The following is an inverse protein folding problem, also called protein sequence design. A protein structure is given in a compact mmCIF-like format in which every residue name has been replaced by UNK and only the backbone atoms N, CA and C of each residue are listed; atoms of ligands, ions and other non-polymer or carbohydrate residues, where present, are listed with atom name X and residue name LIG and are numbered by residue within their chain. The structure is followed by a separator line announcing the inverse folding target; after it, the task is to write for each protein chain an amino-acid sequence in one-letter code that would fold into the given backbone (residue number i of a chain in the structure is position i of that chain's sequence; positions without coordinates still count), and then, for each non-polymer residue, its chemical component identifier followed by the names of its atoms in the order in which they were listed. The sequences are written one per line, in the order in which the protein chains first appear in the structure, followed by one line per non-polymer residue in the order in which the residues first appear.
data_IF_496220311737
#
_entry.id   IF_496220311737
#
_cell.length_a   1.000
_cell.length_b   1.000
_cell.length_c   1.000
_cell.angle_alpha   90.00
_cell.angle_beta   90.00
_cell.angle_gamma   90.00
#
_symmetry.space_group_name_H-M   'P 1'
#
loop_
_entity.id
_entity.type
_entity.pdbx_description
1 polymer ?
#
# COMPACT_ATOMS: atom_id res chain seq x y z
N UNK A 1 -40.86 31.51 99.38
CA UNK A 1 -39.74 32.67 99.02
C UNK A 1 -39.13 32.90 97.81
N UNK A 2 -39.32 33.87 96.30
CA UNK A 2 -38.20 33.71 95.64
C UNK A 2 -38.83 32.64 94.77
N UNK A 3 -39.67 33.23 93.44
CA UNK A 3 -39.27 34.13 92.65
C UNK A 3 -38.07 33.67 91.18
N UNK A 4 -38.55 33.08 90.03
CA UNK A 4 -37.62 33.06 88.84
C UNK A 4 -38.56 32.64 87.40
N UNK A 5 -37.78 33.95 87.09
CA UNK A 5 -38.96 34.06 85.95
C UNK A 5 -38.28 32.78 84.27
N UNK A 6 -39.96 32.64 83.41
CA UNK A 6 -39.31 32.20 82.43
C UNK A 6 -38.00 32.61 81.20
N UNK A 7 -37.39 32.31 80.46
CA UNK A 7 -36.35 32.88 79.58
C UNK A 7 -37.32 31.74 78.11
N UNK A 8 -38.15 32.75 77.36
CA UNK A 8 -38.57 32.47 75.98
C UNK A 8 -37.29 32.74 75.29
N UNK A 9 -37.27 31.54 74.53
CA UNK A 9 -35.67 31.27 73.66
C UNK A 9 -36.64 31.47 72.49
N UNK A 10 -36.50 32.59 71.73
CA UNK A 10 -37.22 33.03 69.72
C UNK A 10 -35.94 31.61 69.02
N UNK A 11 -36.93 31.07 68.73
CA UNK A 11 -35.44 30.42 67.61
C UNK A 11 -35.91 30.37 66.09
N UNK A 12 -35.31 31.69 65.60
CA UNK A 12 -35.55 32.12 64.36
C UNK A 12 -34.98 30.87 63.28
N UNK A 13 -35.91 30.31 62.94
CA UNK A 13 -36.04 29.62 61.48
C UNK A 13 -35.32 30.00 60.53
N UNK A 14 -34.41 30.08 59.97
CA UNK A 14 -33.75 29.91 58.73
C UNK A 14 -33.81 29.13 57.86
N UNK A 15 -34.80 29.14 56.27
CA UNK A 15 -35.11 28.78 55.39
C UNK A 15 -33.60 28.79 54.66
N UNK A 16 -32.96 27.89 54.11
CA UNK A 16 -32.20 27.16 53.27
C UNK A 16 -32.63 26.62 52.47
N UNK A 17 -33.01 28.10 51.29
CA UNK A 17 -33.47 27.54 50.15
C UNK A 17 -32.27 27.05 49.31
N UNK A 18 -32.23 25.52 49.32
CA UNK A 18 -31.46 24.85 48.40
C UNK A 18 -31.68 25.52 47.15
N UNK A 19 -30.82 25.86 46.02
CA UNK A 19 -31.10 26.58 44.69
C UNK A 19 -29.88 24.90 44.02
N UNK A 20 -30.90 23.92 43.52
CA UNK A 20 -30.53 23.24 42.88
C UNK A 20 -29.89 23.75 41.69
N UNK A 21 -28.89 23.98 41.50
CA UNK A 21 -28.27 24.51 40.35
C UNK A 21 -28.41 23.69 39.34
N UNK A 22 -28.91 23.41 38.19
CA UNK A 22 -28.54 22.57 36.95
C UNK A 22 -26.87 22.26 36.60
N UNK A 23 -26.46 21.24 37.09
CA UNK A 23 -24.72 21.95 36.36
C UNK A 23 -25.39 21.94 34.92
N UNK A 24 -25.06 22.41 34.20
CA UNK A 24 -24.47 22.58 32.59
C UNK A 24 -23.99 21.77 32.25
N UNK A 25 -24.30 20.01 31.74
CA UNK A 25 -23.00 19.34 31.18
C UNK A 25 -22.43 19.80 30.52
N UNK A 26 -21.25 20.55 30.81
CA UNK A 26 -20.44 21.21 30.09
C UNK A 26 -20.11 19.69 29.05
N UNK A 27 -20.74 20.09 27.11
CA UNK A 27 -20.11 18.95 26.48
C UNK A 27 -18.79 19.34 26.39
N UNK A 28 -18.20 17.80 26.02
CA UNK A 28 -16.35 17.95 26.17
C UNK A 28 -16.14 18.63 24.81
N UNK A 29 -15.13 19.73 24.76
CA UNK A 29 -14.37 20.03 23.53
C UNK A 29 -14.76 19.18 22.52
N UNK A 30 -15.31 19.49 21.28
CA UNK A 30 -15.93 18.54 20.06
C UNK A 30 -14.12 18.72 19.27
N UNK A 31 -13.33 17.41 19.77
CA UNK A 31 -12.14 17.51 19.13
C UNK A 31 -12.27 17.36 17.61
N UNK A 32 -12.17 18.59 17.08
CA UNK A 32 -12.23 18.28 15.28
C UNK A 32 -10.82 18.18 15.08
N UNK A 33 -10.66 17.03 14.41
CA UNK A 33 -9.20 16.46 13.77
C UNK A 33 -8.91 17.34 12.65
N UNK A 34 -7.61 17.97 12.56
CA UNK A 34 -7.35 18.60 11.20
C UNK A 34 -6.93 17.38 9.76
N UNK A 35 -6.97 16.88 8.67
CA UNK A 35 -6.95 15.71 8.09
C UNK A 35 -6.63 16.52 6.90
N UNK A 36 -5.78 15.87 5.74
CA UNK A 36 -5.38 15.81 4.27
C UNK A 36 -6.50 14.83 3.88
N UNK A 37 -6.77 15.21 2.79
CA UNK A 37 -7.75 14.13 1.88
C UNK A 37 -7.58 13.60 0.45
N UNK A 38 -7.72 12.77 -0.27
CA UNK A 38 -7.36 12.24 -0.96
C UNK A 38 -8.50 11.20 -1.79
N UNK A 39 -8.94 11.57 -3.16
CA UNK A 39 -9.61 10.89 -3.78
C UNK A 39 -9.13 9.20 -4.31
N UNK A 40 -10.28 8.30 -3.86
CA UNK A 40 -9.73 6.86 -4.18
C UNK A 40 -9.59 7.03 -6.06
N UNK A 41 -9.01 6.86 -6.46
CA UNK A 41 -8.30 6.55 -7.75
C UNK A 41 -8.64 5.33 -8.16
N UNK A 42 -8.59 4.27 -9.47
CA UNK A 42 -8.76 3.26 -10.04
C UNK A 42 -7.74 3.49 -10.77
N UNK A 43 -6.77 2.48 -10.62
CA UNK A 43 -5.69 2.02 -11.48
C UNK A 43 -5.22 0.46 -11.79
N UNK A 44 -5.05 0.28 -13.13
CA UNK A 44 -4.42 -1.00 -13.40
C UNK A 44 -3.12 -1.52 -12.55
N UNK A 45 -3.12 -2.59 -11.71
CA UNK A 45 -1.82 -2.75 -10.58
C UNK A 45 -1.54 -4.09 -11.24
N UNK A 46 -0.22 -3.93 -11.74
CA UNK A 46 0.49 -5.21 -11.93
C UNK A 46 0.86 -5.86 -10.85
N UNK A 47 0.53 -7.27 -10.76
CA UNK A 47 0.88 -8.37 -9.41
C UNK A 47 1.87 -8.90 -10.06
N UNK A 48 3.82 -8.66 -9.52
CA UNK A 48 5.10 -8.64 -10.15
C UNK A 48 5.49 -9.04 -9.28
N UNK A 49 6.54 -10.43 -9.39
CA UNK A 49 7.53 -11.41 -8.74
C UNK A 49 8.82 -10.78 -9.10
N UNK A 50 9.35 -10.80 -8.32
CA UNK A 50 11.68 -10.36 -8.61
C UNK A 50 11.98 -11.53 -8.24
N UNK A 51 13.41 -11.68 -9.39
CA UNK A 51 14.15 -12.72 -8.82
C UNK A 51 15.63 -12.00 -8.87
N UNK A 52 16.68 -12.21 -8.23
CA UNK A 52 17.74 -12.20 -8.24
C UNK A 52 18.28 -12.91 -8.81
N UNK A 53 19.23 -12.94 -10.13
CA UNK A 53 20.06 -13.56 -11.15
C UNK A 53 21.18 -13.03 -11.77
N UNK A 54 21.96 -13.89 -12.85
CA UNK A 54 22.87 -13.49 -13.16
C UNK A 54 22.87 -13.96 -14.35
N UNK A 55 23.86 -13.62 -15.51
CA UNK A 55 24.50 -13.88 -17.05
C UNK A 55 24.92 -15.38 -16.75
N UNK A 56 24.01 -16.52 -17.73
CA UNK A 56 24.12 -17.21 -17.61
C UNK A 56 24.58 -18.03 -19.28
N UNK A 57 25.05 -18.99 -19.69
CA UNK A 57 24.69 -19.96 -21.08
C UNK A 57 23.11 -20.59 -20.97
N UNK A 58 22.56 -20.65 -22.18
CA UNK A 58 21.16 -20.90 -22.71
C UNK A 58 21.48 -22.45 -22.71
N UNK A 59 21.90 -23.51 -22.86
CA UNK A 59 21.69 -25.09 -22.98
C UNK A 59 23.50 -25.53 -23.79
N UNK A 60 23.77 -26.49 -22.74
CA UNK A 60 24.41 -27.70 -23.71
C UNK A 60 24.49 -28.24 -24.67
N UNK A 61 23.25 -27.92 -25.17
CA UNK A 61 22.35 -28.23 -26.95
C UNK A 61 22.30 -27.19 -27.76
N UNK A 62 22.51 -26.26 -27.35
CA UNK A 62 23.28 -24.93 -28.51
C UNK A 62 24.44 -25.08 -28.58
N UNK A 63 24.80 -24.92 -29.93
CA UNK A 63 26.40 -24.74 -30.63
C UNK A 63 26.45 -23.00 -30.40
N UNK A 64 27.09 -22.77 -29.21
CA UNK A 64 27.87 -21.54 -29.00
C UNK A 64 28.73 -21.19 -29.99
N UNK A 65 28.23 -20.08 -30.54
CA UNK A 65 28.95 -19.51 -31.89
C UNK A 65 29.35 -18.03 -31.18
N UNK A 66 30.72 -17.98 -30.61
CA UNK A 66 30.93 -16.78 -29.67
C UNK A 66 31.03 -15.80 -31.13
N UNK A 67 30.74 -15.61 -31.82
CA UNK A 67 31.10 -14.90 -33.31
C UNK A 67 29.71 -13.86 -33.34
N UNK A 68 28.81 -14.70 -33.65
CA UNK A 68 27.33 -14.72 -33.80
C UNK A 68 26.74 -13.99 -32.71
N UNK A 69 26.75 -15.06 -31.69
CA UNK A 69 25.43 -14.80 -30.21
C UNK A 69 25.74 -13.70 -29.12
N UNK A 70 27.43 -13.34 -29.03
CA UNK A 70 27.65 -12.49 -27.89
C UNK A 70 27.78 -11.29 -28.02
N UNK A 71 27.44 -10.79 -29.50
CA UNK A 71 27.41 -9.44 -29.44
C UNK A 71 25.85 -8.80 -30.05
N UNK A 72 24.53 -9.68 -29.44
CA UNK A 72 23.10 -9.53 -29.83
C UNK A 72 22.01 -9.94 -29.13
N UNK A 73 22.95 -11.21 -28.07
CA UNK A 73 21.79 -11.67 -26.92
C UNK A 73 22.79 -12.04 -25.82
N UNK A 74 21.88 -11.89 -24.69
CA UNK A 74 22.04 -11.99 -23.37
C UNK A 74 21.56 -12.96 -22.95
N UNK A 75 21.79 -14.28 -21.88
CA UNK A 75 20.79 -15.18 -21.20
C UNK A 75 20.67 -14.73 -19.45
N UNK A 76 19.89 -14.34 -19.00
CA UNK A 76 19.90 -14.28 -17.85
C UNK A 76 18.92 -15.52 -17.22
N UNK A 77 20.15 -15.83 -16.12
CA UNK A 77 19.23 -17.06 -15.01
C UNK A 77 18.51 -16.47 -14.01
N UNK A 78 17.62 -16.60 -13.95
CA UNK A 78 16.35 -16.18 -12.59
C UNK A 78 15.89 -17.07 -11.95
N UNK A 79 16.58 -17.15 -10.39
CA UNK A 79 15.55 -17.89 -9.69
C UNK A 79 14.14 -17.89 -8.89
N UNK A 80 13.11 -18.72 -9.78
CA UNK A 80 11.98 -18.16 -8.54
C UNK A 80 11.17 -19.30 -8.21
N UNK A 81 10.41 -19.05 -6.98
CA UNK A 81 9.76 -19.97 -6.28
C UNK A 81 9.17 -20.91 -7.17
N UNK A 82 8.49 -22.19 -6.87
CA UNK A 82 7.90 -23.10 -7.61
C UNK A 82 6.58 -22.78 -7.78
N UNK A 83 5.98 -22.26 -6.25
CA UNK A 83 4.65 -21.78 -6.56
C UNK A 83 4.71 -20.79 -7.81
N UNK A 84 5.44 -19.51 -8.25
CA UNK A 84 5.54 -18.88 -8.95
C UNK A 84 5.22 -19.22 -10.64
N UNK A 85 5.93 -20.49 -10.60
CA UNK A 85 6.41 -21.05 -11.99
C UNK A 85 5.38 -21.62 -12.68
N UNK A 86 4.02 -21.92 -12.50
CA UNK A 86 2.90 -22.92 -12.61
C UNK A 86 2.24 -21.51 -13.15
N UNK A 87 2.92 -20.06 -13.11
CA UNK A 87 2.21 -18.83 -13.20
C UNK A 87 2.71 -18.14 -14.64
N UNK A 88 3.71 -18.51 -14.80
CA UNK A 88 4.94 -18.38 -16.08
C UNK A 88 4.69 -18.93 -17.26
N UNK A 89 4.76 -18.45 -18.44
CA UNK A 89 4.88 -19.15 -19.60
C UNK A 89 6.34 -18.16 -20.83
N UNK A 90 6.57 -19.64 -21.15
CA UNK A 90 7.65 -19.23 -22.14
C UNK A 90 6.82 -18.12 -23.01
N UNK A 91 7.70 -17.02 -23.20
CA UNK A 91 7.78 -15.87 -24.31
C UNK A 91 7.19 -14.70 -23.53
N UNK A 92 6.55 -15.11 -22.41
CA UNK A 92 6.36 -14.09 -21.23
C UNK A 92 7.46 -12.87 -21.40
N UNK A 93 6.90 -11.43 -20.90
CA UNK A 93 8.22 -10.32 -21.29
C UNK A 93 8.75 -10.28 -19.54
N UNK A 94 10.04 -10.07 -19.47
CA UNK A 94 10.45 -9.76 -18.26
C UNK A 94 11.38 -8.76 -18.46
N UNK A 95 11.20 -7.71 -17.06
CA UNK A 95 11.57 -6.53 -16.80
C UNK A 95 12.88 -6.93 -16.37
N UNK A 96 14.45 -6.62 -16.76
CA UNK A 96 15.45 -6.79 -16.30
C UNK A 96 16.20 -5.14 -15.42
N UNK A 97 16.88 -5.85 -14.53
CA UNK A 97 17.36 -4.27 -14.22
C UNK A 97 18.79 -4.47 -13.40
N UNK A 98 19.62 -4.38 -14.23
CA UNK A 98 21.12 -4.12 -13.91
C UNK A 98 21.21 -3.41 -12.08
N UNK A 99 22.06 -4.26 -11.73
CA UNK A 99 22.08 -3.57 -9.77
C UNK A 99 23.33 -2.35 -10.02
N UNK A 100 24.40 -2.60 -11.20
CA UNK A 100 25.68 -1.68 -11.02
C UNK A 100 25.40 -0.18 -11.02
N UNK A 101 24.17 -0.07 -12.27
CA UNK A 101 24.29 1.06 -13.00
C UNK A 101 23.09 1.40 -13.06
N UNK A 102 21.68 0.69 -12.81
CA UNK A 102 19.85 0.99 -12.52
C UNK A 102 19.49 0.60 -13.69
N UNK A 103 20.34 0.69 -15.16
CA UNK A 103 19.72 0.69 -16.35
C UNK A 103 18.63 -0.94 -16.70
N UNK A 104 17.90 -0.60 -16.97
CA UNK A 104 16.67 -1.49 -17.42
C UNK A 104 16.60 -1.70 -19.28
N UNK A 105 16.20 -3.22 -19.20
CA UNK A 105 15.86 -3.65 -20.59
C UNK A 105 14.61 -4.74 -20.59
N UNK A 106 14.13 -5.35 -21.47
CA UNK A 106 12.95 -6.14 -21.49
C UNK A 106 13.70 -7.29 -22.02
N UNK A 107 13.33 -8.22 -21.16
CA UNK A 107 13.81 -9.64 -22.21
C UNK A 107 12.60 -10.48 -22.39
N UNK A 108 12.54 -11.84 -22.49
CA UNK A 108 11.45 -12.34 -22.88
C UNK A 108 11.58 -14.32 -22.19
N UNK A 109 11.29 -14.61 -21.69
CA UNK A 109 11.17 -16.08 -20.59
C UNK A 109 11.05 -17.17 -22.06
N UNK A 110 12.65 -17.38 -22.16
CA UNK A 110 13.02 -18.37 -22.91
C UNK A 110 12.90 -19.95 -22.62
N UNK A 111 13.12 -20.14 -21.80
CA UNK A 111 13.10 -21.61 -20.91
C UNK A 111 12.96 -21.43 -19.07
N UNK A 112 11.96 -22.62 -19.05
CA UNK A 112 11.66 -22.79 -17.85
C UNK A 112 12.18 -24.26 -17.31
N UNK A 113 13.41 -24.25 -16.45
CA UNK A 113 14.26 -25.22 -16.20
C UNK A 113 13.96 -25.95 -14.49
N UNK A 114 13.31 -27.25 -14.59
CA UNK A 114 13.18 -27.40 -13.24
C UNK A 114 13.84 -27.61 -12.20
N UNK A 115 13.69 -27.27 -11.30
CA UNK A 115 14.76 -26.76 -10.24
C UNK A 115 15.54 -28.31 -9.75
N UNK A 116 17.28 -28.37 -10.28
CA UNK A 116 17.98 -29.62 -9.56
C UNK A 116 17.79 -29.40 -8.36
N UNK A 117 17.63 -28.87 -7.25
CA UNK A 117 17.74 -28.59 -5.89
C UNK A 117 16.23 -28.98 -5.06
N UNK A 118 16.10 -29.96 -4.42
CA UNK A 118 15.15 -29.89 -3.54
C UNK A 118 15.64 -28.84 -2.21
N UNK A 119 16.79 -28.80 -1.87
CA UNK A 119 16.53 -27.85 -1.21
C UNK A 119 16.35 -26.15 -1.18
N UNK A 120 16.44 -25.98 -2.48
CA UNK A 120 15.95 -24.53 -2.72
C UNK A 120 14.78 -24.28 -3.25
N UNK A 121 13.76 -25.27 -3.47
CA UNK A 121 12.57 -25.45 -4.09
C UNK A 121 12.41 -24.19 -4.76
N UNK A 122 13.60 -23.58 -5.64
CA UNK A 122 13.34 -23.13 -7.06
C UNK A 122 13.70 -23.73 -7.95
N UNK A 123 12.86 -23.11 -9.15
CA UNK A 123 12.53 -23.27 -10.59
C UNK A 123 14.08 -22.08 -11.35
N UNK A 124 14.82 -22.31 -12.62
CA UNK A 124 15.45 -21.95 -13.15
C UNK A 124 14.75 -21.13 -14.55
N UNK A 125 14.20 -20.00 -14.43
CA UNK A 125 13.46 -18.80 -15.43
C UNK A 125 15.06 -18.86 -16.59
N UNK A 126 14.74 -19.21 -17.89
CA UNK A 126 16.04 -18.31 -18.54
C UNK A 126 15.46 -17.45 -19.40
N UNK A 127 15.33 -15.87 -18.85
CA UNK A 127 15.11 -14.97 -20.07
C UNK A 127 16.14 -14.49 -21.02
N UNK A 128 15.84 -14.65 -22.25
CA UNK A 128 16.77 -13.86 -23.24
C UNK A 128 16.65 -12.34 -23.58
N UNK A 129 17.51 -11.82 -23.68
CA UNK A 129 17.47 -10.36 -23.84
C UNK A 129 18.32 -10.31 -25.03
N UNK A 130 17.19 -9.77 -26.11
CA UNK A 130 18.03 -8.78 -27.56
C UNK A 130 19.25 -7.85 -27.24
N UNK A 131 20.37 -7.75 -27.41
CA UNK A 131 20.94 -6.51 -27.06
C UNK A 131 20.46 -4.63 -27.97
N UNK A 132 19.85 -4.25 -26.97
CA UNK A 132 18.91 -3.11 -27.66
C UNK A 132 20.32 -1.75 -28.02
N UNK A 133 21.62 -2.48 -27.81
CA UNK A 133 22.99 -1.66 -28.39
C UNK A 133 23.18 -0.92 -26.83
N UNK A 134 24.04 -1.33 -25.86
CA UNK A 134 23.84 -0.87 -24.69
C UNK A 134 24.13 -1.28 -23.44
N UNK A 135 22.85 -1.98 -23.17
CA UNK A 135 23.07 -2.66 -21.85
C UNK A 135 23.70 -4.14 -21.75
N UNK A 136 24.15 -4.21 -20.92
CA UNK A 136 25.26 -5.46 -20.26
C UNK A 136 24.89 -5.35 -18.95
N UNK A 137 24.57 -7.35 -18.69
CA UNK A 137 24.69 -7.55 -17.64
C UNK A 137 25.94 -7.53 -16.64
N UNK A 138 26.14 -6.89 -15.59
CA UNK A 138 27.29 -6.33 -15.03
C UNK A 138 27.00 -7.22 -13.49
N UNK A 139 27.53 -8.12 -13.07
CA UNK A 139 27.53 -9.26 -11.95
C UNK A 139 25.81 -9.37 -11.88
N UNK A 140 24.93 -8.78 -10.77
CA UNK A 140 23.54 -9.25 -10.30
C UNK A 140 22.45 -8.27 -11.41
N UNK A 141 21.53 -8.88 -12.01
CA UNK A 141 20.56 -8.90 -12.16
C UNK A 141 19.25 -8.36 -11.61
N UNK A 142 18.39 -7.61 -11.71
CA UNK A 142 16.85 -8.24 -10.96
C UNK A 142 16.05 -8.10 -12.50
N UNK A 143 15.54 -9.67 -12.45
CA UNK A 143 13.97 -9.67 -13.03
C UNK A 143 13.07 -9.38 -12.54
N UNK A 144 11.60 -8.87 -13.05
CA UNK A 144 10.79 -8.45 -12.32
C UNK A 144 9.64 -9.52 -13.81
N UNK A 145 8.90 -9.89 -13.13
CA UNK A 145 7.42 -10.38 -13.92
C UNK A 145 6.19 -10.07 -13.79
N UNK A 146 5.56 -9.35 -14.41
CA UNK A 146 4.01 -9.49 -13.82
C UNK A 146 3.21 -11.02 -14.29
N UNK A 147 2.77 -11.18 -13.55
CA UNK A 147 1.89 -12.56 -13.38
C UNK A 147 0.38 -12.14 -13.68
N UNK A 148 -0.06 -11.29 -12.97
CA UNK A 148 -1.43 -10.95 -13.61
C UNK A 148 -1.64 -9.30 -13.42
N UNK A 149 -2.57 -8.91 -14.20
CA UNK A 149 -2.89 -7.23 -13.67
C UNK A 149 -4.32 -7.62 -13.26
N UNK A 150 -4.26 -6.52 -12.40
CA UNK A 150 -5.69 -6.61 -11.69
C UNK A 150 -5.78 -4.89 -11.96
N UNK A 151 -6.87 -4.78 -12.45
CA UNK A 151 -7.54 -3.97 -13.67
C UNK A 151 -8.69 -3.40 -12.56
N UNK A 152 -8.18 -1.10 -13.43
CA UNK A 152 -9.57 -0.38 -12.64
C UNK A 152 -9.95 -1.08 -11.19
N UNK A 153 -8.48 -1.05 -10.29
CA UNK A 153 -8.52 -1.54 -8.93
C UNK A 153 -8.96 0.25 -7.91
N UNK A 154 -9.64 0.29 -6.91
CA UNK A 154 -9.34 1.41 -5.87
C UNK A 154 -8.11 1.02 -5.28
N UNK A 155 -7.57 2.10 -5.24
CA UNK A 155 -6.46 2.63 -4.95
C UNK A 155 -6.49 3.57 -4.03
N UNK A 156 -5.53 3.75 -3.00
CA UNK A 156 -5.48 4.55 -1.75
C UNK A 156 -3.79 5.40 -1.41
N UNK A 157 -3.39 5.91 -0.67
CA UNK A 157 -2.22 6.51 -0.07
C UNK A 157 -2.25 5.40 0.80
N UNK A 158 -0.48 4.84 1.11
CA UNK A 158 -0.18 3.95 2.25
C UNK A 158 -1.21 4.46 3.55
N UNK A 159 -1.08 6.05 3.91
CA UNK A 159 -0.68 6.81 4.80
C UNK A 159 -3.07 6.90 5.17
N UNK A 160 -3.53 6.31 4.32
CA UNK A 160 -5.07 6.01 4.71
C UNK A 160 -5.20 5.06 5.25
N UNK A 161 -4.49 4.02 5.39
CA UNK A 161 -4.64 2.78 5.99
C UNK A 161 -4.45 2.72 7.65
N UNK A 162 -5.33 2.67 8.29
CA UNK A 162 -5.06 2.94 9.97
C UNK A 162 -5.39 1.37 10.25
N UNK A 163 -4.00 0.73 10.90
CA UNK A 163 -4.77 -0.74 11.47
C UNK A 163 -5.15 -0.31 13.11
N UNK A 164 -6.36 -1.08 13.21
CA UNK A 164 -7.00 -1.00 14.42
C UNK A 164 -6.77 -2.59 14.83
N UNK A 165 -7.65 -2.95 16.10
CA UNK A 165 -7.51 -4.44 16.70
C UNK A 165 -8.42 -5.35 15.88
N UNK A 166 -9.48 -4.43 15.05
CA UNK A 166 -10.62 -5.32 14.49
C UNK A 166 -9.92 -5.41 12.74
N UNK A 167 -8.86 -5.06 12.13
CA UNK A 167 -8.13 -5.16 10.79
C UNK A 167 -8.25 -3.81 10.60
N UNK A 168 -7.33 -3.40 9.29
CA UNK A 168 -7.36 -2.64 8.34
C UNK A 168 -8.63 -1.70 8.12
N UNK A 169 -8.86 -0.48 8.49
CA UNK A 169 -9.57 0.42 8.22
C UNK A 169 -8.83 2.14 7.61
N UNK A 170 -9.95 2.45 6.41
CA UNK A 170 -10.05 3.38 5.96
C UNK A 170 -11.02 4.60 6.55
N UNK A 171 -10.38 5.53 6.43
CA UNK A 171 -12.09 7.01 6.93
C UNK A 171 -12.38 7.52 5.69
N UNK A 172 -13.57 7.09 5.07
CA UNK A 172 -13.82 8.23 4.52
C UNK A 172 -14.67 9.56 4.71
N UNK A 173 -14.11 10.55 4.48
CA UNK A 173 -15.15 11.58 4.53
C UNK A 173 -16.75 12.09 3.63
N UNK A 174 -17.33 12.61 4.32
CA UNK A 174 -18.48 13.09 3.90
C UNK A 174 -19.10 14.09 4.87
N UNK A 175 -19.48 14.95 4.40
CA UNK A 175 -19.90 16.19 5.19
C UNK A 175 -19.25 16.43 6.17
N UNK A 176 -17.72 16.53 6.25
CA UNK A 176 -16.80 17.04 7.11
C UNK A 176 -16.76 15.78 8.19
N UNK A 177 -17.69 14.43 8.14
CA UNK A 177 -17.83 13.93 9.33
C UNK A 177 -16.91 12.09 8.41
N UNK A 178 -15.99 11.60 9.42
CA UNK A 178 -14.98 10.45 9.02
C UNK A 178 -16.11 9.39 9.00
N UNK A 179 -16.50 8.41 8.49
CA UNK A 179 -16.48 7.28 8.46
C UNK A 179 -16.10 6.11 8.34
N UNK A 180 -15.38 4.96 9.52
CA UNK A 180 -14.81 4.29 9.25
C UNK A 180 -15.44 2.94 8.60
N UNK A 181 -14.40 2.40 7.30
CA UNK A 181 -15.24 1.36 6.39
C UNK A 181 -13.74 0.35 6.88
N UNK A 182 -13.87 -0.89 7.24
CA UNK A 182 -13.36 -1.84 6.83
C UNK A 182 -13.12 -2.22 5.47
N UNK A 183 -11.69 -2.57 5.38
CA UNK A 183 -10.77 -2.58 3.87
C UNK A 183 -9.85 -3.91 4.16
N UNK A 184 -10.43 -4.66 2.58
CA UNK A 184 -8.95 -5.65 2.69
C UNK A 184 -7.96 -4.80 1.63
N UNK A 185 -6.85 -5.13 2.14
CA UNK A 185 -6.29 -4.55 1.01
C UNK A 185 -5.24 -5.48 0.19
N UNK A 186 -4.88 -5.47 -1.08
CA UNK A 186 -4.08 -5.99 -1.62
C UNK A 186 -2.76 -5.45 -2.08
N UNK A 187 -2.12 -5.39 -3.67
CA UNK A 187 -0.97 -5.14 -3.97
C UNK A 187 -0.28 -3.44 -2.98
N UNK A 188 0.51 -3.56 -2.65
CA UNK A 188 1.04 -2.02 -2.45
C UNK A 188 2.67 -1.94 -3.34
N UNK A 189 2.59 -0.65 -4.21
CA UNK A 189 3.46 -0.19 -4.78
C UNK A 189 3.43 1.45 -4.88
N UNK A 190 4.70 1.61 -5.14
CA UNK A 190 5.01 3.46 -4.92
C UNK A 190 3.89 4.28 -4.17
N UNK A 191 3.85 3.90 -2.95
CA UNK A 191 2.99 4.58 -1.76
C UNK A 191 2.06 4.32 -1.67
N UNK A 192 1.19 3.51 -2.84
CA UNK A 192 -0.40 3.26 -2.83
C UNK A 192 -0.46 2.24 -2.76
N UNK A 193 -2.13 1.40 -2.02
CA UNK A 193 -2.25 0.71 -1.33
C UNK A 193 -3.86 0.20 -2.10
N UNK A 194 -3.75 -1.19 -3.02
CA UNK A 194 -4.71 -1.70 -3.56
C UNK A 194 -5.82 -1.52 -2.39
N UNK A 195 -7.12 -1.60 -2.95
CA UNK A 195 -8.25 -2.32 -1.85
C UNK A 195 -8.82 -3.23 -2.43
N UNK A 196 -8.90 -4.10 -2.12
CA UNK A 196 -10.12 -5.48 -2.27
C UNK A 196 -11.41 -5.25 -2.25
N UNK A 197 -11.58 -4.44 -0.69
CA UNK A 197 -13.00 -4.55 -0.57
C UNK A 197 -13.59 -3.92 0.24
N UNK A 198 -14.49 -2.93 0.51
CA UNK A 198 -14.51 -1.14 1.41
C UNK A 198 -14.79 -0.38 1.07
N UNK A 199 -14.25 -0.10 -0.16
CA UNK A 199 -14.26 0.88 -0.40
C UNK A 199 -14.53 1.21 -2.32
N UNK A 200 -14.63 2.14 -2.71
CA UNK A 200 -14.63 2.18 -4.18
C UNK A 200 -14.66 3.63 -4.95
N UNK A 201 -14.04 3.75 -6.11
CA UNK A 201 -13.37 4.60 -6.80
C UNK A 201 -14.05 6.04 -6.51
N UNK A 202 -13.51 7.14 -6.86
CA UNK A 202 -14.28 8.43 -6.73
C UNK A 202 -14.60 8.65 -4.89
N UNK A 203 -14.49 8.21 -3.97
CA UNK A 203 -14.55 8.63 -2.68
C UNK A 203 -14.09 9.25 -2.16
N UNK A 204 -13.89 10.02 -1.04
CA UNK A 204 -12.53 11.06 -0.51
C UNK A 204 -12.17 10.35 0.69
N UNK A 205 -11.42 10.16 0.99
CA UNK A 205 -10.27 8.86 2.21
C UNK A 205 -9.71 10.31 2.58
N UNK A 206 -9.61 10.23 4.31
CA UNK A 206 -8.33 10.92 4.89
C UNK A 206 -6.86 10.37 4.77
N UNK A 207 -5.86 11.31 4.56
CA UNK A 207 -4.58 10.83 4.29
C UNK A 207 -3.97 11.42 5.54
N UNK A 208 -3.41 12.11 6.03
CA UNK A 208 -2.83 12.72 7.22
C UNK A 208 -3.73 12.85 8.45
N UNK A 209 -3.64 12.32 9.18
CA UNK A 209 -4.38 12.79 10.58
C UNK A 209 -5.23 11.31 10.52
N UNK A 210 -5.21 10.35 9.98
CA UNK A 210 -6.23 9.39 9.78
C UNK A 210 -6.01 8.52 10.66
N UNK A 211 -5.09 8.67 11.42
CA UNK A 211 -4.61 7.65 12.75
C UNK A 211 -5.31 7.73 14.00
N UNK A 212 -5.69 9.10 14.00
CA UNK A 212 -5.86 10.41 14.82
C UNK A 212 -7.88 9.96 15.15
N UNK A 213 -8.23 9.60 13.89
CA UNK A 213 -9.53 9.44 13.63
C UNK A 213 -10.72 8.39 14.13
N UNK A 214 -11.66 8.53 14.44
CA UNK A 214 -12.43 7.52 15.04
C UNK A 214 -13.93 8.04 14.28
N UNK A 215 -14.55 6.57 14.16
CA UNK A 215 -16.10 6.78 13.81
C UNK A 215 -16.85 8.03 14.37
N UNK A 216 -17.51 8.54 13.02
CA UNK A 216 -18.06 9.64 13.63
C UNK A 216 -17.67 11.08 13.74
N UNK A 217 -15.94 11.50 14.35
CA UNK A 217 -15.67 11.88 14.24
C UNK A 217 -15.68 12.99 13.15
N UNK A 218 -15.78 14.73 13.65
CA UNK A 218 -16.17 15.43 13.27
C UNK A 218 -14.19 15.77 12.47
N UNK A 219 -14.39 16.38 11.28
CA UNK A 219 -12.86 16.86 10.88
C UNK A 219 -13.04 17.95 9.83
N UNK A 220 -11.84 18.98 10.12
CA UNK A 220 -11.44 20.00 9.17
C UNK A 220 -10.73 19.69 8.16
N UNK A 221 -10.96 19.49 6.76
CA UNK A 221 -10.30 19.58 5.63
C UNK A 221 -9.26 20.64 5.42
N UNK A 222 -7.96 20.35 5.25
CA UNK A 222 -7.18 21.24 5.31
C UNK A 222 -6.78 21.75 3.99
N UNK A 223 -6.57 20.59 3.15
CA UNK A 223 -5.98 20.13 1.89
C UNK A 223 -6.56 19.13 1.11
N UNK A 224 -7.23 19.07 -0.26
CA UNK A 224 -7.28 17.23 -0.55
C UNK A 224 -6.03 17.22 -1.71
N UNK A 225 -4.88 16.82 -1.02
CA UNK A 225 -3.91 16.01 -1.73
C UNK A 225 -4.24 15.68 -3.25
N UNK A 226 -3.90 16.10 -3.73
CA UNK A 226 -4.14 15.41 -5.14
C UNK A 226 -3.39 14.07 -5.56
N UNK A 227 -4.14 13.39 -6.03
CA UNK A 227 -3.22 11.53 -5.64
C UNK A 227 -2.33 11.76 -6.89
N UNK A 228 -0.79 11.17 -6.72
CA UNK A 228 0.20 11.13 -7.79
C UNK A 228 -0.52 11.04 -9.16
N UNK A 229 -0.35 12.04 -10.06
CA UNK A 229 -0.35 11.54 -11.26
C UNK A 229 0.15 10.28 -11.66
N UNK A 230 -0.35 9.52 -12.51
CA UNK A 230 -0.34 8.13 -13.55
C UNK A 230 1.07 8.94 -13.96
N UNK A 231 2.05 8.54 -13.36
CA UNK A 231 3.51 8.56 -14.04
C UNK A 231 3.13 8.02 -15.63
N UNK A 232 3.01 9.09 -16.49
CA UNK A 232 2.90 8.89 -17.42
C UNK A 232 4.21 7.91 -18.39
N UNK A 233 3.78 6.79 -18.89
CA UNK A 233 4.92 5.55 -19.60
C UNK A 233 5.50 5.93 -20.53
N UNK A 234 6.60 6.49 -19.97
CA UNK A 234 7.54 7.46 -21.17
C UNK A 234 7.68 6.15 -22.27
N UNK A 235 6.42 7.05 -23.40
CA UNK A 235 6.73 6.63 -24.90
C UNK A 235 8.30 7.28 -25.31
N UNK A 236 9.52 6.35 -25.20
CA UNK A 236 10.58 7.16 -26.21
C UNK A 236 10.56 6.91 -27.25
N UNK A 237 11.29 7.95 -28.13
CA UNK A 237 11.59 7.53 -29.56
C UNK A 237 12.14 6.24 -30.04
#
# INVERSE_FOLDING_TARGET
MSRSLPWIVLLSFIVIAAGCGKKEEQKPPENIANVTTAQVAARDLPLTESAVGSETWVSQADTYDPTRDLARRFYIRLPFPLDIVRRLKIGQSVTLTNFEDGKKTIGVIREIRPALSTMTQTVEVIAEVKNPGGWRPAGSVRGEISLEIHRNMPVVPEQSIVLRPAGAVVYVISDNVAHAHPVKTGIQREGMIEILEGIQPGWIVAVDGAALLSDGAKVNVRNTAEAPAAGKAGAGP
#
